data_IF_414788944596
#
_entry.id   IF_414788944596
#
_cell.length_a   1.000
_cell.length_b   1.000
_cell.length_c   1.000
_cell.angle_alpha   90.00
_cell.angle_beta   90.00
_cell.angle_gamma   90.00
#
_symmetry.space_group_name_H-M   'P 1'
#
loop_
_entity.id
_entity.type
_entity.pdbx_description
1 polymer ?
#
# COMPACT_ATOMS: atom_id res chain seq x y z
N UNK A 1 -13.65 10.37 -22.54
CA UNK A 1 -12.53 10.82 -20.84
C UNK A 1 -11.98 9.37 -21.23
N UNK A 2 -10.43 9.18 -21.16
CA UNK A 2 -10.02 8.24 -20.30
C UNK A 2 -9.93 8.01 -19.35
N UNK A 3 -9.93 6.88 -18.68
CA UNK A 3 -9.91 7.34 -16.42
C UNK A 3 -8.62 6.81 -16.48
N UNK A 4 -8.09 7.66 -14.71
CA UNK A 4 -6.34 7.69 -14.50
C UNK A 4 -6.30 6.22 -13.91
N UNK A 5 -5.41 5.18 -14.06
CA UNK A 5 -5.40 3.86 -12.96
C UNK A 5 -3.76 4.31 -12.16
N UNK A 6 -4.22 3.75 -10.64
CA UNK A 6 -3.27 4.02 -9.77
C UNK A 6 -3.00 2.77 -9.20
N UNK A 7 -1.80 2.45 -9.19
CA UNK A 7 -1.45 1.41 -8.40
C UNK A 7 -1.49 2.09 -6.85
N UNK A 8 -2.12 0.81 -5.91
CA UNK A 8 -2.25 1.37 -4.41
C UNK A 8 -1.47 -0.05 -3.78
N UNK A 9 -0.66 -0.80 -3.91
CA UNK A 9 -0.07 -1.87 -3.25
C UNK A 9 1.24 -2.35 -4.08
N UNK A 10 2.42 -1.67 -3.92
CA UNK A 10 3.58 -2.53 -4.40
C UNK A 10 4.83 -2.02 -3.75
N UNK A 11 5.74 -3.43 -3.97
CA UNK A 11 6.75 -3.14 -3.02
C UNK A 11 8.52 -3.30 -3.94
N UNK A 12 9.17 -2.42 -3.54
CA UNK A 12 10.63 -1.94 -3.76
C UNK A 12 11.66 -3.10 -3.55
N UNK A 13 12.83 -3.30 -4.11
CA UNK A 13 13.83 -4.28 -3.46
C UNK A 13 14.92 -3.56 -2.52
N UNK A 14 15.13 -1.70 -2.61
CA UNK A 14 15.51 -1.41 -1.70
C UNK A 14 14.81 -1.71 -0.15
N UNK A 15 13.87 -2.04 0.17
CA UNK A 15 13.46 -1.82 1.30
C UNK A 15 12.23 -2.97 1.45
N UNK A 16 11.58 -3.91 0.76
CA UNK A 16 11.42 -5.11 0.75
C UNK A 16 11.83 -6.32 0.28
N UNK A 17 12.50 -7.26 1.07
CA UNK A 17 13.38 -8.64 1.35
C UNK A 17 12.74 -9.19 -0.24
N UNK A 18 11.35 -9.26 -0.34
CA UNK A 18 10.69 -10.29 -1.46
C UNK A 18 10.32 -9.40 -2.23
N UNK A 19 11.15 -8.48 -2.61
CA UNK A 19 10.60 -7.12 -3.94
C UNK A 19 12.05 -7.59 -4.78
N UNK A 20 11.72 -7.80 -6.15
CA UNK A 20 12.69 -8.38 -6.84
C UNK A 20 12.91 -7.19 -7.91
N UNK A 21 12.21 -6.11 -8.05
CA UNK A 21 12.52 -4.66 -8.79
C UNK A 21 12.50 -3.58 -8.01
N UNK A 22 13.75 -2.78 -8.71
CA UNK A 22 13.46 -0.99 -7.64
C UNK A 22 12.49 -0.60 -8.21
N UNK A 23 12.52 0.57 -7.02
CA UNK A 23 11.35 1.56 -6.93
C UNK A 23 11.62 2.46 -8.69
N UNK A 24 12.44 2.30 -8.97
CA UNK A 24 12.60 3.17 -10.73
C UNK A 24 12.30 1.91 -11.45
N UNK A 25 12.21 0.90 -11.52
CA UNK A 25 11.46 -0.03 -12.66
C UNK A 25 10.45 -0.22 -12.11
N UNK A 26 9.81 -0.33 -11.02
CA UNK A 26 8.35 -0.19 -11.24
C UNK A 26 7.89 0.90 -11.48
N UNK A 27 8.16 2.11 -11.55
CA UNK A 27 8.13 3.61 -12.13
C UNK A 27 8.03 3.54 -13.20
N UNK A 28 8.89 2.80 -14.65
CA UNK A 28 8.81 2.32 -15.59
C UNK A 28 7.73 1.74 -15.79
N UNK A 29 7.75 0.32 -15.14
CA UNK A 29 6.49 -0.73 -15.45
C UNK A 29 5.08 -0.46 -15.59
N UNK A 30 4.95 0.13 -14.36
CA UNK A 30 3.40 0.87 -14.66
C UNK A 30 3.00 2.00 -15.20
N UNK A 31 4.15 2.86 -15.57
CA UNK A 31 3.93 3.39 -16.30
C UNK A 31 3.92 2.99 -18.14
N UNK A 32 4.39 1.92 -18.50
CA UNK A 32 3.98 0.88 -19.73
C UNK A 32 3.18 0.44 -19.33
N UNK A 33 2.55 0.11 -18.47
CA UNK A 33 1.25 -0.57 -18.36
C UNK A 33 -0.10 0.28 -18.35
N UNK A 34 0.40 1.52 -18.29
CA UNK A 34 -0.81 2.68 -18.69
C UNK A 34 -1.26 3.58 -17.49
N UNK A 35 -0.67 3.42 -16.43
CA UNK A 35 -0.66 4.09 -14.89
C UNK A 35 -0.67 5.49 -14.96
N UNK A 36 -1.67 5.77 -14.31
CA UNK A 36 -1.00 7.43 -14.30
C UNK A 36 -0.59 7.56 -13.10
N UNK A 37 -0.77 7.18 -12.06
CA UNK A 37 0.63 6.78 -10.69
C UNK A 37 0.26 5.82 -10.12
N UNK A 38 1.38 5.69 -9.05
CA UNK A 38 2.08 4.58 -8.56
C UNK A 38 1.91 5.02 -6.46
N UNK A 39 1.40 4.08 -5.31
CA UNK A 39 1.68 4.54 -4.30
C UNK A 39 3.20 3.11 -3.77
N UNK A 40 4.12 3.74 -3.82
CA UNK A 40 5.23 2.79 -2.65
C UNK A 40 4.80 2.58 -1.28
N UNK A 41 4.86 0.88 -1.51
CA UNK A 41 3.76 0.49 0.21
C UNK A 41 4.70 -0.59 0.45
N UNK A 42 6.45 -0.16 0.79
CA UNK A 42 7.57 -1.01 1.26
C UNK A 42 7.00 -1.21 2.54
N UNK A 43 7.49 -2.61 2.82
CA UNK A 43 6.88 -3.32 4.00
C UNK A 43 7.99 -2.75 5.14
N UNK A 44 7.18 -2.16 5.77
CA UNK A 44 7.67 -1.54 7.48
C UNK A 44 8.58 -2.72 8.32
N UNK A 45 9.50 -1.87 8.97
CA UNK A 45 9.97 -3.03 9.89
C UNK A 45 9.51 -4.36 10.60
N UNK A 46 8.44 -3.84 10.86
CA UNK A 46 7.45 -5.49 11.64
C UNK A 46 7.40 -6.10 10.52
N UNK A 47 7.71 -6.14 8.64
CA UNK A 47 7.18 -7.08 7.77
C UNK A 47 8.64 -7.30 7.38
N UNK A 48 8.13 -7.87 5.85
CA UNK A 48 9.40 -9.00 5.41
C UNK A 48 10.37 -7.37 4.67
N UNK A 49 11.02 -7.04 5.75
CA UNK A 49 11.88 -5.64 5.07
C UNK A 49 13.65 -6.40 5.12
N UNK A 50 14.12 -5.68 4.13
CA UNK A 50 15.31 -5.73 3.20
C UNK A 50 16.16 -4.55 4.64
N UNK A 51 15.55 -4.06 5.22
CA UNK A 51 15.91 -2.68 6.20
C UNK A 51 17.11 -3.36 7.55
N UNK A 52 18.36 -3.25 8.04
CA UNK A 52 19.02 -3.92 9.11
C UNK A 52 18.31 -3.24 10.51
N UNK A 53 18.18 -4.61 11.18
CA UNK A 53 17.44 -4.32 12.27
C UNK A 53 18.57 -3.46 13.39
N UNK A 54 19.76 -3.03 13.34
CA UNK A 54 20.73 -3.30 14.47
C UNK A 54 21.62 -1.82 13.82
N UNK A 55 20.46 -0.79 12.97
CA UNK A 55 20.89 0.41 12.50
C UNK A 55 20.36 1.52 13.78
N UNK A 56 20.52 2.63 13.78
CA UNK A 56 19.75 3.46 14.19
C UNK A 56 18.66 4.14 13.40
N UNK A 57 17.55 4.35 14.39
CA UNK A 57 16.34 4.69 13.82
C UNK A 57 15.95 5.54 12.44
N UNK A 58 16.91 6.65 12.62
CA UNK A 58 16.84 7.42 11.57
C UNK A 58 17.72 6.98 10.11
N UNK A 59 18.45 6.60 10.82
CA UNK A 59 19.26 5.54 8.95
C UNK A 59 18.40 4.36 8.70
N UNK A 60 17.49 3.93 9.84
CA UNK A 60 16.49 2.78 9.04
C UNK A 60 15.55 3.57 7.67
N UNK A 61 15.29 4.52 8.84
CA UNK A 61 13.76 5.49 7.65
C UNK A 61 14.47 5.75 6.33
N UNK A 62 15.91 6.34 6.32
CA UNK A 62 16.39 6.96 5.67
C UNK A 62 16.75 5.89 4.09
N UNK A 63 16.73 4.58 4.46
CA UNK A 63 17.20 3.05 3.90
C UNK A 63 15.67 2.71 3.09
N UNK A 64 14.29 2.84 4.17
CA UNK A 64 12.98 2.59 3.74
C UNK A 64 12.90 3.41 2.77
N UNK A 65 13.04 4.52 3.04
CA UNK A 65 12.48 5.96 1.67
C UNK A 65 13.07 5.73 0.52
N UNK A 66 14.31 4.96 0.22
CA UNK A 66 14.92 4.71 -1.09
C UNK A 66 14.57 4.10 -2.19
N UNK A 67 13.25 3.08 -2.01
CA UNK A 67 12.70 2.96 -3.21
C UNK A 67 11.35 3.80 -3.65
N UNK A 68 10.63 4.45 -2.92
CA UNK A 68 9.95 5.70 -2.90
C UNK A 68 10.78 6.61 -3.44
N UNK A 69 11.88 7.02 -3.03
CA UNK A 69 12.41 8.27 -3.37
C UNK A 69 13.53 8.06 -5.10
N UNK A 70 13.70 7.07 -5.36
CA UNK A 70 13.85 6.24 -6.80
C UNK A 70 12.73 6.13 -7.36
N UNK A 71 12.13 5.78 -6.97
CA UNK A 71 10.51 5.62 -7.93
C UNK A 71 10.09 7.33 -8.18
N UNK A 72 9.74 8.09 -6.90
CA UNK A 72 9.75 9.55 -7.26
C UNK A 72 10.28 10.03 -8.39
N UNK A 73 11.94 9.66 -8.15
CA UNK A 73 13.24 10.57 -9.49
C UNK A 73 12.58 10.15 -10.46
N UNK A 74 12.40 8.62 -10.61
CA UNK A 74 11.61 8.32 -12.50
C UNK A 74 10.50 8.28 -12.81
N UNK A 75 9.51 8.47 -11.78
CA UNK A 75 8.45 9.08 -11.96
C UNK A 75 8.14 10.74 -12.66
N UNK A 76 9.01 11.27 -12.20
CA UNK A 76 8.99 13.08 -12.40
C UNK A 76 10.07 13.09 -14.15
N UNK A 77 10.55 12.11 -14.54
CA UNK A 77 11.13 12.11 -15.61
C UNK A 77 10.20 11.57 -17.03
N UNK A 78 9.49 10.43 -16.32
CA UNK A 78 8.68 9.66 -17.43
C UNK A 78 6.73 9.97 -17.34
N UNK A 79 6.58 11.08 -16.65
CA UNK A 79 5.38 11.36 -16.72
C UNK A 79 4.63 10.32 -15.79
N UNK A 80 5.17 9.94 -14.32
CA UNK A 80 4.33 8.99 -13.63
C UNK A 80 3.98 9.64 -12.21
N UNK A 81 3.08 9.85 -11.63
CA UNK A 81 2.22 10.64 -10.33
C UNK A 81 3.01 9.08 -9.21
N UNK A 82 4.29 10.01 -8.05
CA UNK A 82 4.44 8.46 -7.03
C UNK A 82 4.28 9.20 -5.71
N UNK A 83 3.36 8.27 -5.28
CA UNK A 83 2.85 8.75 -3.79
C UNK A 83 3.52 7.47 -2.44
N UNK A 84 3.80 7.98 -1.22
CA UNK A 84 4.64 7.64 -0.40
C UNK A 84 3.31 6.47 0.45
N UNK A 85 3.64 5.71 0.71
CA UNK A 85 3.09 4.83 1.89
C UNK A 85 4.18 3.69 2.93
N UNK A 86 3.48 2.90 3.33
CA UNK A 86 4.18 1.54 3.64
C UNK A 86 2.98 -0.15 3.82
N UNK A 87 3.56 -0.63 4.08
CA UNK A 87 2.57 -1.81 4.52
C UNK A 87 3.29 -2.13 6.37
N UNK A 88 2.64 -2.28 6.80
CA UNK A 88 2.67 -2.65 8.46
C UNK A 88 2.41 -4.12 8.38
N UNK A 89 2.98 -4.44 9.44
CA UNK A 89 2.68 -6.44 9.73
C UNK A 89 2.64 -6.19 11.26
N UNK A 90 1.49 -6.79 11.60
CA UNK A 90 1.39 -7.34 13.15
C UNK A 90 1.04 -9.00 12.52
N UNK A 91 1.88 -9.71 12.90
CA UNK A 91 1.91 -11.54 13.21
C UNK A 91 0.93 -11.49 11.93
N UNK A 92 1.30 -11.51 10.72
CA UNK A 92 0.65 -11.62 9.18
C UNK A 92 -0.66 -11.28 9.07
N UNK A 93 -0.79 -10.25 9.66
CA UNK A 93 -2.36 -9.40 9.58
C UNK A 93 -1.40 -7.63 9.38
N UNK A 94 -1.70 -7.65 7.75
CA UNK A 94 -1.23 -6.46 7.18
C UNK A 94 -2.05 -5.12 6.74
N UNK A 95 -1.84 -4.01 6.83
CA UNK A 95 -1.88 -2.80 6.25
C UNK A 95 -1.45 -1.63 6.14
N UNK A 96 -1.78 -1.37 4.51
CA UNK A 96 -1.13 0.03 4.13
C UNK A 96 -1.89 1.03 4.44
N UNK A 97 -0.19 2.12 4.37
CA UNK A 97 -1.08 3.16 5.60
C UNK A 97 -0.08 4.25 4.19
N UNK A 98 -1.40 5.30 4.25
CA UNK A 98 -1.29 6.33 3.37
C UNK A 98 -1.41 8.18 4.15
N UNK A 99 -0.97 8.94 3.53
CA UNK A 99 -1.11 10.23 3.89
C UNK A 99 -0.35 11.07 5.15
N UNK A 100 0.99 9.97 5.40
CA UNK A 100 1.97 10.71 5.80
C UNK A 100 3.16 10.57 5.32
N UNK A 101 4.38 11.34 5.73
CA UNK A 101 5.18 11.59 4.79
C UNK A 101 6.66 10.27 5.81
N UNK A 102 7.98 10.74 4.97
CA UNK A 102 9.22 10.29 5.70
C UNK A 102 9.40 10.98 6.79
N UNK A 103 9.13 11.98 6.80
CA UNK A 103 9.69 13.25 8.38
C UNK A 103 8.71 12.88 9.50
N UNK A 104 7.52 12.52 9.17
CA UNK A 104 6.55 12.27 10.21
C UNK A 104 7.32 11.07 10.29
N UNK A 105 7.60 9.68 9.76
CA UNK A 105 7.99 8.62 9.98
C UNK A 105 9.19 8.39 10.51
N UNK A 106 10.12 9.51 10.49
CA UNK A 106 11.13 9.89 11.53
C UNK A 106 11.57 10.30 12.84
N UNK A 107 9.92 11.09 12.80
CA UNK A 107 9.80 11.69 14.56
C UNK A 107 8.93 10.59 15.05
N UNK A 108 8.56 9.24 14.90
CA UNK A 108 7.70 8.49 15.69
C UNK A 108 8.01 6.82 15.59
N UNK A 109 9.76 6.86 16.22
CA UNK A 109 10.29 5.60 16.68
C UNK A 109 9.50 4.82 17.38
N UNK A 110 8.64 4.90 17.93
CA UNK A 110 7.78 3.98 19.09
C UNK A 110 6.43 3.28 18.36
N UNK A 111 6.49 3.76 16.89
CA UNK A 111 5.81 3.03 16.14
C UNK A 111 6.12 1.65 15.54
N UNK A 112 6.95 1.44 15.96
CA UNK A 112 8.04 -0.37 16.01
C UNK A 112 7.20 -0.96 16.67
N UNK A 113 6.32 -0.28 17.91
CA UNK A 113 5.67 -1.56 18.87
C UNK A 113 4.23 -1.18 19.23
N UNK A 114 4.02 -0.52 18.51
CA UNK A 114 2.03 -0.42 18.70
C UNK A 114 1.45 -1.32 18.48
N UNK A 115 0.54 -1.78 19.11
CA UNK A 115 -0.71 -2.48 18.72
C UNK A 115 -1.62 -2.18 17.26
N UNK A 116 -2.24 -2.63 16.41
CA UNK A 116 -3.20 -2.41 15.43
C UNK A 116 -4.27 -1.42 16.11
N UNK A 117 -4.59 -1.18 17.38
CA UNK A 117 -5.30 0.08 17.79
C UNK A 117 -4.82 1.22 17.75
N UNK A 118 -3.39 1.24 18.48
CA UNK A 118 -2.44 1.99 18.78
C UNK A 118 -1.82 2.64 17.39
N UNK A 119 -1.75 1.70 16.11
CA UNK A 119 -1.62 2.37 14.78
C UNK A 119 -2.49 3.22 13.80
N UNK A 120 -4.13 2.55 14.23
CA UNK A 120 -5.35 3.23 13.78
C UNK A 120 -5.24 4.75 14.42
N UNK A 121 -4.80 4.75 15.75
CA UNK A 121 -5.57 5.90 16.79
C UNK A 121 -4.32 6.98 16.27
N UNK A 122 -2.98 6.82 15.83
CA UNK A 122 -2.21 7.49 15.83
C UNK A 122 -1.98 8.30 14.43
N UNK A 123 -1.87 7.34 13.38
CA UNK A 123 -2.00 7.76 12.14
C UNK A 123 -3.28 8.70 11.56
N UNK A 124 -4.35 7.83 12.30
CA UNK A 124 -5.78 8.64 11.96
C UNK A 124 -5.48 10.04 12.97
N UNK A 125 -5.04 10.09 13.92
CA UNK A 125 -4.91 11.25 14.57
C UNK A 125 -4.24 11.94 13.85
N UNK A 126 -3.28 12.20 12.80
CA UNK A 126 -1.89 12.66 12.29
C UNK A 126 -2.23 13.07 10.73
N UNK A 127 -4.01 12.71 10.61
CA UNK A 127 -4.51 12.65 8.77
C UNK A 127 -4.25 11.65 8.04
N UNK A 128 -3.55 10.46 8.62
CA UNK A 128 -3.21 9.66 7.79
C UNK A 128 -4.65 8.73 7.35
N UNK A 129 -4.11 7.22 6.73
CA UNK A 129 -5.25 6.60 6.27
C UNK A 129 -5.14 5.24 6.59
N UNK A 130 -5.74 4.07 6.96
CA UNK A 130 -5.43 2.98 7.21
C UNK A 130 -6.40 1.89 6.35
N UNK A 131 -5.40 1.21 5.26
CA UNK A 131 -6.30 0.02 4.72
C UNK A 131 -5.65 -1.33 5.13
N UNK A 132 -6.97 -2.27 5.31
CA UNK A 132 -6.49 -3.59 6.12
C UNK A 132 -6.06 -4.06 4.17
N UNK A 133 -5.17 -4.65 4.32
CA UNK A 133 -4.25 -5.40 3.14
C UNK A 133 -4.64 -6.96 2.89
N UNK A 134 -5.24 -7.27 2.02
CA UNK A 134 -6.18 -8.35 1.74
C UNK A 134 -6.27 -9.46 3.17
N UNK A 135 -7.35 -8.95 3.32
CA UNK A 135 -7.39 -9.45 5.04
C UNK A 135 -7.30 -10.93 5.26
N UNK A 136 -8.10 -11.55 3.74
CA UNK A 136 -8.72 -13.15 4.39
C UNK A 136 -7.07 -13.92 3.33
N UNK A 137 -6.34 -13.58 3.12
CA UNK A 137 -4.97 -13.89 2.44
C UNK A 137 -4.55 -15.40 3.65
N UNK A 138 -5.22 -16.52 2.93
CA UNK A 138 -4.55 -18.01 4.23
C UNK A 138 -3.95 -18.70 3.17
N UNK A 139 -2.53 -18.84 3.89
CA UNK A 139 -1.18 -19.64 3.76
C UNK A 139 -0.94 -20.06 5.01
N UNK A 140 -0.28 -21.60 4.55
CA UNK A 140 0.72 -22.81 5.65
C UNK A 140 1.09 -22.03 6.52
N UNK A 141 1.97 -21.01 6.53
CA UNK A 141 2.38 -20.07 7.86
C UNK A 141 1.52 -18.92 8.44
N UNK A 142 0.18 -18.98 8.02
CA UNK A 142 -1.01 -17.88 8.87
C UNK A 142 -1.81 -19.04 9.80
N UNK A 143 -1.52 -18.73 11.20
CA UNK A 143 -1.90 -19.51 12.06
C UNK A 143 -3.48 -19.20 11.82
N UNK A 144 -4.55 -17.69 11.89
CA UNK A 144 -5.22 -17.13 12.19
C UNK A 144 -5.77 -15.97 11.50
N UNK A 145 -6.64 -16.02 10.63
CA UNK A 145 -7.50 -14.95 9.75
C UNK A 145 -7.81 -13.96 10.95
N UNK A 146 -7.34 -13.01 11.15
CA UNK A 146 -7.78 -11.50 12.21
C UNK A 146 -7.92 -10.34 11.67
N UNK A 147 -9.33 -9.95 12.10
CA UNK A 147 -10.06 -9.00 10.73
C UNK A 147 -9.91 -7.49 12.30
N UNK A 148 -10.05 -6.16 11.57
CA UNK A 148 -9.90 -5.14 12.29
C UNK A 148 -11.40 -4.20 12.45
N UNK A 149 -12.44 -4.33 11.90
CA UNK A 149 -13.36 -3.60 11.26
C UNK A 149 -13.68 -1.97 11.73
N UNK A 150 -13.03 -1.66 13.00
CA UNK A 150 -13.32 -0.93 14.01
C UNK A 150 -12.02 -0.02 14.12
N UNK A 151 -10.61 -0.47 13.62
CA UNK A 151 -9.46 0.19 13.16
C UNK A 151 -8.78 0.46 12.14
N UNK A 152 -9.73 0.20 10.87
CA UNK A 152 -9.21 0.88 9.53
C UNK A 152 -10.30 1.56 9.10
N UNK A 153 -10.19 2.24 8.02
CA UNK A 153 -10.79 3.35 7.35
C UNK A 153 -11.20 2.94 5.86
N UNK A 154 -10.42 1.65 5.03
CA UNK A 154 -10.81 1.22 3.77
C UNK A 154 -10.21 -0.64 4.48
N UNK A 155 -11.28 -1.75 3.09
CA UNK A 155 -10.55 -2.61 2.67
C UNK A 155 -9.61 -2.91 1.44
N UNK A 156 -8.96 -3.44 0.83
CA UNK A 156 -8.51 -3.88 0.05
C UNK A 156 -9.07 -5.43 -0.31
N UNK A 157 -10.10 -5.16 -1.39
CA UNK A 157 -10.89 -6.72 -1.93
C UNK A 157 -10.57 -6.91 -2.79
N UNK A 158 -9.66 -7.18 -3.63
CA UNK A 158 -8.64 -6.98 -5.11
C UNK A 158 -7.53 -7.05 -4.80
N UNK A 159 -6.73 -8.65 -4.35
CA UNK A 159 -5.07 -8.18 -4.68
C UNK A 159 -4.84 -9.64 -5.36
N UNK A 160 -3.82 -9.36 -6.61
CA UNK A 160 -3.17 -10.19 -7.65
C UNK A 160 -2.68 -11.13 -6.58
N UNK A 161 -1.58 -10.44 -5.86
CA UNK A 161 -0.31 -11.35 -4.92
C UNK A 161 -1.11 -12.43 -4.12
N UNK A 162 -2.62 -12.43 -3.77
CA UNK A 162 -3.63 -13.19 -3.05
C UNK A 162 -3.27 -14.16 -4.16
N UNK A 163 -3.96 -14.15 -5.08
CA UNK A 163 -4.50 -15.02 -5.97
C UNK A 163 -5.13 -16.30 -5.70
N UNK A 164 -6.35 -15.71 -5.07
CA UNK A 164 -7.51 -16.22 -4.41
C UNK A 164 -8.82 -15.54 -4.79
N UNK A 165 -9.51 -16.25 -5.30
CA UNK A 165 -11.15 -15.67 -5.44
C UNK A 165 -11.74 -15.47 -4.30
N UNK A 166 -11.86 -16.83 -3.88
CA UNK A 166 -12.90 -16.71 -2.33
C UNK A 166 -11.80 -15.81 -0.90
N UNK A 167 -10.77 -15.69 -1.08
CA UNK A 167 -9.84 -14.60 -0.08
C UNK A 167 -11.02 -13.46 -1.00
N UNK A 168 -10.71 -12.76 -1.91
CA UNK A 168 -11.09 -11.72 -2.53
C UNK A 168 -12.67 -11.57 -2.25
N UNK A 169 -13.60 -12.60 -2.34
CA UNK A 169 -15.08 -12.87 -2.35
C UNK A 169 -15.33 -12.02 -0.86
N UNK A 170 -14.46 -12.83 0.23
CA UNK A 170 -14.52 -12.66 1.50
C UNK A 170 -14.02 -11.31 1.72
N UNK A 171 -13.19 -10.53 1.24
CA UNK A 171 -12.92 -9.43 1.28
C UNK A 171 -14.62 -8.02 1.18
N UNK A 172 -14.47 -8.34 0.13
CA UNK A 172 -15.78 -7.71 -0.57
C UNK A 172 -17.15 -7.54 0.68
N UNK A 173 -17.26 -9.16 0.70
CA UNK A 173 -18.38 -8.96 1.95
C UNK A 173 -18.07 -8.51 3.20
N UNK A 174 -16.79 -8.33 3.58
CA UNK A 174 -16.30 -7.95 5.10
C UNK A 174 -16.40 -5.97 4.77
N UNK A 175 -15.74 -5.61 3.66
CA UNK A 175 -16.22 -4.27 3.08
C UNK A 175 -17.74 -4.08 3.28
N UNK A 176 -18.55 -4.96 3.05
CA UNK A 176 -19.73 -4.44 2.78
C UNK A 176 -20.86 -4.16 3.80
N UNK A 177 -20.23 -5.46 4.91
CA UNK A 177 -20.66 -5.54 6.19
C UNK A 177 -20.48 -4.64 6.84
N UNK A 178 -19.57 -3.78 6.81
CA UNK A 178 -18.75 -2.72 7.46
C UNK A 178 -18.98 -1.32 6.93
N UNK A 179 -19.49 -1.16 5.76
CA UNK A 179 -19.78 -0.11 4.95
C UNK A 179 -18.49 1.03 4.65
N UNK A 180 -16.86 -0.14 4.56
CA UNK A 180 -15.81 0.35 4.25
C UNK A 180 -15.37 0.26 2.91
N UNK A 181 -14.90 1.81 2.88
CA UNK A 181 -14.81 1.76 1.05
C UNK A 181 -13.59 0.57 0.57
N UNK A 182 -13.40 0.14 -0.25
CA UNK A 182 -12.86 -0.69 -1.31
C UNK A 182 -11.48 -0.54 -2.06
N UNK A 183 -10.50 -1.04 -2.22
CA UNK A 183 -9.56 -0.93 -2.55
C UNK A 183 -9.49 -1.95 -3.29
N UNK A 184 -8.12 -2.04 -4.47
CA UNK A 184 -7.55 -2.72 -5.78
C UNK A 184 -6.31 -2.77 -5.94
N UNK A 185 -5.54 -3.43 -5.70
CA UNK A 185 -3.63 -3.35 -5.81
C UNK A 185 -3.42 -4.45 -6.25
N UNK A 186 -2.04 -4.82 -7.01
CA UNK A 186 -1.81 -6.04 -6.99
C UNK A 186 -0.16 -6.24 -5.96
N UNK A 187 -0.24 -5.88 -5.41
CA UNK A 187 0.45 -6.42 -3.98
C UNK A 187 2.05 -6.53 -4.75
N UNK A 188 2.73 -5.64 -5.71
CA UNK A 188 3.78 -5.87 -6.73
C UNK A 188 4.81 -6.39 -6.02
N UNK A 189 6.04 -7.33 -6.57
CA UNK A 189 7.06 -7.63 -6.36
C UNK A 189 7.89 -7.38 -7.09
N UNK A 190 7.58 -7.75 -8.87
CA UNK A 190 8.26 -7.28 -9.36
C UNK A 190 8.14 -9.24 -10.91
N UNK A 191 7.25 -9.88 -10.45
CA UNK A 191 6.83 -10.98 -11.23
C UNK A 191 5.62 -11.41 -11.65
N UNK A 192 4.70 -10.49 -11.04
CA UNK A 192 3.24 -10.08 -11.69
C UNK A 192 3.31 -10.12 -13.03
N UNK A 193 2.35 -10.85 -13.81
CA UNK A 193 1.58 -10.63 -14.87
C UNK A 193 0.33 -10.39 -15.21
N UNK A 194 -0.23 -10.04 -14.19
CA UNK A 194 -1.78 -9.24 -13.99
C UNK A 194 -2.05 -8.22 -13.22
N UNK A 195 -2.17 -7.42 -13.59
CA UNK A 195 -2.55 -5.97 -12.34
C UNK A 195 -4.01 -5.40 -12.20
N UNK A 196 -4.10 -5.19 -11.28
CA UNK A 196 -5.33 -4.01 -10.58
C UNK A 196 -4.97 -2.29 -10.09
N UNK A 197 -5.85 -1.94 -10.59
CA UNK A 197 -5.96 -0.56 -10.15
C UNK A 197 -7.04 0.36 -9.21
N UNK A 198 -7.03 1.02 -8.76
CA UNK A 198 -7.93 2.18 -8.39
C UNK A 198 -7.89 3.42 -9.97
N UNK A 199 -9.12 3.32 -10.22
CA UNK A 199 -9.29 4.01 -11.40
C UNK A 199 -10.09 5.44 -10.66
N UNK A 200 -9.22 6.68 -12.03
CA UNK A 200 -10.19 8.08 -11.14
C UNK A 200 -10.68 8.69 -11.94
N UNK A 201 -11.82 9.73 -12.34
CA UNK A 201 -11.90 10.71 -13.17
C UNK A 201 -11.16 11.63 -13.63
N UNK A 202 -10.35 12.15 -12.75
CA UNK A 202 -9.11 12.71 -12.87
C UNK A 202 -7.49 12.47 -12.86
N UNK A 203 -6.68 13.05 -13.27
CA UNK A 203 -5.72 12.87 -11.97
C UNK A 203 -5.33 13.40 -10.70
N UNK A 204 -4.55 12.67 -9.79
CA UNK A 204 -4.90 13.14 -8.59
C UNK A 204 -3.12 13.86 -8.27
N UNK A 205 -3.18 14.88 -7.68
CA UNK A 205 -1.90 15.97 -7.66
C UNK A 205 -1.20 15.26 -6.39
N UNK A 206 -2.06 14.40 -5.22
CA UNK A 206 -1.01 13.66 -4.36
C UNK A 206 -2.38 12.84 -3.53
N UNK A 207 -1.02 12.37 -2.43
CA UNK A 207 -1.65 10.97 -1.62
C UNK A 207 -2.92 11.90 -0.84
N UNK A 208 -2.94 12.88 -0.68
CA UNK A 208 -4.03 13.19 0.08
C UNK A 208 -5.79 13.29 -1.16
N UNK A 209 -5.37 13.78 -2.23
CA UNK A 209 -6.33 13.83 -2.95
C UNK A 209 -6.54 12.25 -3.50
N UNK A 210 -5.72 11.72 -3.64
CA UNK A 210 -6.48 9.91 -3.63
C UNK A 210 -7.47 9.71 -2.40
N UNK A 211 -7.05 10.01 -0.95
CA UNK A 211 -7.62 9.37 -0.06
C UNK A 211 -8.94 10.36 0.21
N UNK A 212 -9.34 11.83 -0.40
CA UNK A 212 -10.24 12.79 -0.80
C UNK A 212 -11.01 11.73 -1.45
N UNK A 213 -10.97 11.22 -2.63
CA UNK A 213 -11.63 10.71 -4.05
C UNK A 213 -12.07 9.21 -3.45
N UNK A 214 -11.38 8.23 -2.34
CA UNK A 214 -11.96 7.59 -1.81
C UNK A 214 -12.96 8.04 -0.87
N UNK A 215 -12.55 8.55 -0.08
CA UNK A 215 -13.64 9.05 1.00
C UNK A 215 -15.07 9.68 0.35
N UNK A 216 -14.87 9.92 -0.63
CA UNK A 216 -16.49 10.47 -1.42
C UNK A 216 -16.82 9.27 -2.34
N UNK A 217 -16.29 8.15 -2.02
CA UNK A 217 -16.70 7.14 -3.36
C UNK A 217 -16.26 7.68 -4.85
N UNK A 218 -15.63 8.77 -5.12
CA UNK A 218 -15.27 8.73 -6.40
C UNK A 218 -14.47 8.25 -7.31
N UNK A 219 -14.43 6.70 -7.02
CA UNK A 219 -13.59 5.92 -7.97
C UNK A 219 -14.28 4.61 -8.52
N UNK A 220 -13.42 3.96 -9.68
CA UNK A 220 -13.78 2.76 -9.62
C UNK A 220 -12.78 2.07 -9.50
N UNK A 221 -13.15 0.46 -9.42
CA UNK A 221 -12.13 -0.70 -8.85
C UNK A 221 -11.73 -1.30 -10.69
N UNK A 222 -10.34 -1.42 -11.23
CA UNK A 222 -9.63 -2.16 -12.52
C UNK A 222 -9.52 -3.30 -11.92
N UNK A 223 -9.74 -4.33 -12.43
CA UNK A 223 -8.79 -5.64 -12.70
C UNK A 223 -8.73 -6.02 -13.79
N UNK A 224 -7.43 -7.04 -13.82
CA UNK A 224 -6.98 -8.20 -14.70
C UNK A 224 -6.28 -7.37 -16.12
N UNK A 225 -5.51 -6.27 -15.99
CA UNK A 225 -5.06 -5.22 -16.70
C UNK A 225 -3.75 -6.03 -17.70
#
# INVERSE_FOLDING_TARGET
MGLYLYETHLHTSEASACSYVTGAEQARKYKEAGYTGIIVTDHFFTGNTAIPHNLPWEERVNLFCKGYENAKKEGDKIGLSVFFGWESNFRTTEFLIYGLDPDWMRNHPEMLYWSVEEQYYYIHKAGGYVVHAHPFRDRAYIEKIRLFPEHIDAVEVYNVGNRSAECDRKAVEYAKKHNLPAFAGTDSHGFESEYNAMAFKRPLNSIHDFISCVKAGEYSLVKNI
#
